data_IF_506025148222
#
_entry.id   IF_506025148222
#
_cell.length_a   1.000
_cell.length_b   1.000
_cell.length_c   1.000
_cell.angle_alpha   90.00
_cell.angle_beta   90.00
_cell.angle_gamma   90.00
#
_symmetry.space_group_name_H-M   'P 1'
#
loop_
_entity.id
_entity.type
_entity.pdbx_description
1 polymer ?
#
# COMPACT_ATOMS: atom_id res chain seq x y z
N UNK A 1 19.03 -64.74 -36.24
CA UNK A 1 19.26 -63.79 -35.92
C UNK A 1 17.68 -62.04 -35.75
N UNK A 2 17.89 -61.84 -34.11
CA UNK A 2 16.28 -61.29 -34.39
C UNK A 2 17.46 -59.64 -33.65
N UNK A 3 16.83 -58.99 -34.91
CA UNK A 3 17.40 -57.51 -34.32
C UNK A 3 16.23 -56.66 -33.85
N UNK A 4 17.37 -56.31 -32.55
CA UNK A 4 16.94 -55.22 -31.22
C UNK A 4 16.31 -53.95 -32.24
N UNK A 5 15.31 -53.56 -32.11
CA UNK A 5 14.28 -52.29 -32.18
C UNK A 5 15.23 -50.83 -31.44
N UNK A 6 15.83 -49.98 -31.54
CA UNK A 6 15.45 -48.69 -30.93
C UNK A 6 14.92 -48.25 -29.89
N UNK A 7 14.81 -48.06 -28.95
CA UNK A 7 13.53 -47.64 -27.94
C UNK A 7 14.05 -46.03 -27.87
N UNK A 8 12.99 -45.56 -28.29
CA UNK A 8 12.97 -44.16 -28.82
C UNK A 8 12.39 -43.41 -27.11
N UNK A 9 13.63 -43.12 -26.61
CA UNK A 9 13.94 -42.16 -25.01
C UNK A 9 13.10 -41.30 -24.91
N UNK A 10 11.82 -40.78 -24.98
CA UNK A 10 11.17 -39.27 -25.14
C UNK A 10 12.28 -38.72 -23.83
N UNK A 11 12.91 -37.68 -23.84
CA UNK A 11 13.61 -36.31 -23.03
C UNK A 11 12.58 -35.92 -22.64
N UNK A 12 12.03 -35.93 -21.72
CA UNK A 12 10.74 -34.45 -21.52
C UNK A 12 11.96 -33.12 -20.35
N UNK A 13 12.34 -32.44 -21.51
CA UNK A 13 12.87 -31.13 -20.78
C UNK A 13 11.93 -30.48 -19.78
N UNK A 14 12.02 -30.71 -18.92
CA UNK A 14 11.87 -29.42 -17.68
C UNK A 14 12.05 -28.42 -17.76
N UNK A 15 11.71 -27.13 -18.80
CA UNK A 15 11.94 -25.96 -19.31
C UNK A 15 11.79 -25.71 -17.13
N UNK A 16 12.80 -25.14 -16.73
CA UNK A 16 12.74 -24.21 -15.49
C UNK A 16 12.25 -22.37 -16.03
N UNK A 17 11.39 -21.83 -16.45
CA UNK A 17 11.15 -20.44 -16.33
C UNK A 17 11.30 -20.33 -15.25
N UNK A 18 13.38 -19.15 -15.04
CA UNK A 18 13.75 -18.58 -13.79
C UNK A 18 13.09 -17.29 -13.72
N UNK A 19 11.62 -16.89 -13.39
CA UNK A 19 10.53 -15.81 -13.00
C UNK A 19 12.03 -15.12 -12.56
N UNK A 20 12.44 -13.82 -13.30
CA UNK A 20 13.49 -12.86 -12.35
C UNK A 20 12.35 -11.87 -11.51
N UNK A 21 12.44 -12.03 -10.59
CA UNK A 21 11.46 -11.32 -9.63
C UNK A 21 12.36 -9.50 -10.40
N UNK A 22 12.07 -8.99 -10.86
CA UNK A 22 11.58 -7.38 -11.34
C UNK A 22 10.94 -7.02 -10.10
N UNK A 23 11.05 -6.09 -9.51
CA UNK A 23 10.37 -5.39 -8.75
C UNK A 23 9.84 -4.29 -9.62
N UNK A 24 8.37 -3.94 -10.00
CA UNK A 24 8.12 -3.13 -10.70
C UNK A 24 7.89 -1.81 -10.11
N UNK A 25 7.86 -0.50 -10.95
CA UNK A 25 7.72 0.96 -10.14
C UNK A 25 6.45 0.94 -10.77
N UNK A 26 5.60 1.19 -10.15
CA UNK A 26 3.97 2.08 -10.87
C UNK A 26 4.15 3.61 -10.81
N UNK A 27 4.29 4.33 -11.21
CA UNK A 27 4.06 5.44 -11.18
C UNK A 27 2.83 6.36 -11.07
N UNK A 28 1.96 7.06 -9.82
CA UNK A 28 0.79 7.41 -10.21
C UNK A 28 0.68 9.05 -9.72
N UNK A 29 0.17 9.69 -10.98
CA UNK A 29 0.22 11.45 -10.71
C UNK A 29 -1.55 11.48 -10.21
N UNK A 30 -1.71 12.92 -9.71
CA UNK A 30 -3.00 13.44 -9.14
C UNK A 30 -3.97 13.36 -10.36
N UNK A 31 -5.02 12.61 -10.29
CA UNK A 31 -6.07 12.70 -11.58
C UNK A 31 -7.57 12.57 -10.90
N UNK A 32 -8.34 13.57 -11.63
CA UNK A 32 -9.73 13.09 -11.31
C UNK A 32 -9.87 11.81 -10.81
N UNK A 33 -9.52 10.67 -11.22
CA UNK A 33 -9.26 9.19 -11.04
C UNK A 33 -8.36 8.33 -10.26
N UNK A 34 -7.71 9.57 -9.49
CA UNK A 34 -7.09 9.26 -8.69
C UNK A 34 -6.98 7.94 -7.96
N UNK A 35 -8.57 7.78 -6.95
CA UNK A 35 -8.79 6.61 -6.10
C UNK A 35 -8.41 5.57 -7.23
N UNK A 36 -9.39 5.17 -7.91
CA UNK A 36 -9.37 3.98 -9.47
C UNK A 36 -8.01 3.88 -9.93
N UNK A 37 -7.05 4.37 -9.61
CA UNK A 37 -5.79 4.28 -10.63
C UNK A 37 -4.96 3.89 -9.19
N UNK A 38 -5.26 4.48 -8.25
CA UNK A 38 -4.06 3.77 -6.62
C UNK A 38 -4.85 2.54 -6.42
N UNK A 39 -6.13 2.40 -6.13
CA UNK A 39 -6.66 0.61 -5.70
C UNK A 39 -6.72 -0.51 -7.03
N UNK A 40 -6.39 0.38 -8.37
CA UNK A 40 -6.03 -0.80 -9.03
C UNK A 40 -4.69 -1.17 -8.83
N UNK A 41 -3.35 -0.17 -9.04
CA UNK A 41 -2.51 -0.53 -8.60
C UNK A 41 -1.47 -1.50 -7.30
N UNK A 42 -2.54 -1.03 -6.54
CA UNK A 42 -2.90 -2.07 -5.28
C UNK A 42 -2.90 -3.42 -5.67
N UNK A 43 -4.30 -3.54 -6.46
CA UNK A 43 -4.83 -5.23 -6.64
C UNK A 43 -4.02 -5.44 -7.38
N UNK A 44 -3.39 -5.01 -8.65
CA UNK A 44 -2.45 -5.83 -9.98
C UNK A 44 -1.06 -5.88 -9.26
N UNK A 45 -0.48 -5.02 -8.03
CA UNK A 45 0.45 -5.57 -7.49
C UNK A 45 1.07 -6.83 -7.40
N UNK A 46 2.69 -6.65 -7.59
CA UNK A 46 3.20 -8.42 -7.23
C UNK A 46 3.66 -8.17 -5.85
N UNK A 47 4.54 -9.11 -5.03
CA UNK A 47 5.33 -8.88 -3.88
C UNK A 47 6.57 -8.21 -4.31
N UNK A 48 7.31 -7.11 -3.71
CA UNK A 48 7.93 -6.26 -4.18
C UNK A 48 8.00 -4.97 -4.79
N UNK A 49 6.62 -5.21 -5.44
CA UNK A 49 6.51 -3.52 -6.15
C UNK A 49 6.58 -2.42 -5.60
N UNK A 50 7.03 -1.64 -6.78
CA UNK A 50 6.68 -0.14 -5.82
C UNK A 50 5.62 0.77 -6.41
N UNK A 51 4.84 1.30 -5.54
CA UNK A 51 3.58 2.27 -6.09
C UNK A 51 3.99 3.64 -5.78
N UNK A 52 4.67 4.71 -6.37
CA UNK A 52 5.03 5.81 -6.29
C UNK A 52 3.93 7.02 -6.73
N UNK A 53 3.35 7.17 -5.21
CA UNK A 53 2.98 8.66 -5.47
C UNK A 53 3.72 10.47 -5.52
N UNK A 54 3.56 10.36 -6.93
CA UNK A 54 4.54 12.00 -7.64
C UNK A 54 3.95 13.02 -6.49
N UNK A 55 4.24 14.09 -6.42
CA UNK A 55 3.83 15.16 -5.72
C UNK A 55 2.64 16.20 -6.12
N UNK A 56 1.33 16.30 -5.37
CA UNK A 56 -0.02 17.19 -5.34
C UNK A 56 -0.89 16.42 -4.59
N UNK A 57 -2.26 16.61 -4.54
CA UNK A 57 -2.94 16.35 -3.69
C UNK A 57 -3.77 15.38 -4.90
N UNK A 58 -4.20 14.57 -3.85
CA UNK A 58 -5.15 12.86 -4.40
C UNK A 58 -6.27 13.30 -3.42
N UNK A 59 -7.46 13.75 -4.30
CA UNK A 59 -8.63 13.54 -3.58
C UNK A 59 -9.72 12.57 -4.51
N UNK A 60 -9.81 11.30 -2.84
CA UNK A 60 -10.06 10.27 -2.58
C UNK A 60 -11.93 9.87 -2.16
N UNK A 61 -12.45 9.56 -2.91
CA UNK A 61 -13.62 9.14 -2.45
C UNK A 61 -14.02 8.21 -1.57
N UNK A 62 -13.21 7.34 -1.69
CA UNK A 62 -13.46 5.98 -0.52
C UNK A 62 -12.33 5.16 -0.20
N UNK A 63 -11.96 4.56 0.81
CA UNK A 63 -11.00 3.52 1.51
C UNK A 63 -10.09 3.04 0.26
N UNK A 64 -8.92 3.63 0.40
CA UNK A 64 -8.06 2.44 -0.15
C UNK A 64 -7.70 0.95 0.59
N UNK A 65 -7.18 -0.24 0.19
CA UNK A 65 -7.32 -1.42 0.09
C UNK A 65 -5.90 -1.54 -0.11
N UNK A 66 -4.52 -1.77 0.56
CA UNK A 66 -3.83 -2.98 0.22
C UNK A 66 -3.57 -3.74 0.73
N UNK A 67 -3.76 -5.21 0.42
CA UNK A 67 -3.64 -6.75 0.53
C UNK A 67 -2.49 -7.32 -0.43
N UNK A 68 -1.37 -6.75 -0.80
CA UNK A 68 -0.34 -7.47 -1.48
C UNK A 68 0.97 -7.30 -0.73
N UNK A 69 1.14 -8.69 -0.43
CA UNK A 69 2.51 -8.72 0.58
C UNK A 69 4.44 -8.05 -0.19
N UNK A 70 4.73 -7.39 0.90
CA UNK A 70 6.28 -6.86 0.37
C UNK A 70 5.84 -5.40 -0.43
N UNK A 71 4.73 -5.16 -1.05
CA UNK A 71 4.28 -3.82 -1.05
C UNK A 71 5.28 -2.67 -0.64
N UNK A 72 5.84 -1.74 -1.44
CA UNK A 72 6.28 -0.24 -0.80
C UNK A 72 5.43 0.64 -1.49
N UNK A 73 4.48 1.45 -0.78
CA UNK A 73 4.49 3.14 -1.44
C UNK A 73 4.78 3.88 -0.70
N UNK A 74 5.29 4.74 -1.82
CA UNK A 74 6.07 5.92 -1.66
C UNK A 74 5.51 7.02 -2.05
N UNK A 75 5.67 8.20 -1.62
CA UNK A 75 5.42 9.68 -2.04
C UNK A 75 7.26 10.25 -2.27
N UNK A 76 6.79 11.66 -2.06
CA UNK A 76 7.44 12.40 -2.50
C UNK A 76 7.99 13.70 -1.34
N UNK A 77 7.49 13.06 -0.11
CA UNK A 77 7.45 13.75 1.21
C UNK A 77 6.12 13.98 1.69
N UNK A 78 6.07 14.01 2.70
CA UNK A 78 5.10 13.86 3.71
C UNK A 78 3.83 15.27 3.50
N UNK A 79 4.84 16.46 3.23
CA UNK A 79 4.24 18.02 2.69
C UNK A 79 4.07 18.02 1.23
N UNK A 80 4.07 16.73 0.33
CA UNK A 80 4.18 17.22 -1.10
C UNK A 80 3.64 16.07 -1.70
N UNK A 81 3.15 14.88 -1.46
CA UNK A 81 2.41 14.06 -1.93
C UNK A 81 1.05 13.68 -0.25
N UNK A 82 -0.10 14.22 -0.96
CA UNK A 82 -1.07 13.84 0.09
C UNK A 82 -2.30 13.54 -0.27
N UNK A 83 -2.97 12.34 0.33
CA UNK A 83 -3.71 11.59 0.14
C UNK A 83 -5.02 12.34 1.05
N UNK A 84 -5.99 13.14 0.26
CA UNK A 84 -6.58 13.87 0.67
C UNK A 84 -8.22 13.02 1.08
N UNK A 85 -8.92 12.31 2.20
CA UNK A 85 -10.07 11.78 1.90
C UNK A 85 -11.28 12.82 2.62
N UNK A 86 -11.16 14.19 2.54
CA UNK A 86 -12.75 15.02 2.92
C UNK A 86 -13.48 14.42 2.06
N UNK A 87 -13.73 14.29 1.09
CA UNK A 87 -14.94 13.90 -0.05
C UNK A 87 -15.36 12.20 0.58
N UNK A 88 -14.54 11.66 1.58
CA UNK A 88 -14.94 10.02 1.24
C UNK A 88 -16.11 9.73 1.55
N UNK A 89 -16.78 9.07 1.01
CA UNK A 89 -17.71 8.46 0.89
C UNK A 89 -18.48 7.59 1.78
N UNK A 90 -17.56 6.40 1.53
CA UNK A 90 -17.56 4.89 2.24
C UNK A 90 -16.54 4.74 2.86
N UNK A 91 -16.15 3.48 3.79
CA UNK A 91 -15.43 2.75 4.44
C UNK A 91 -15.31 3.50 5.70
N UNK A 92 -14.43 2.42 7.17
CA UNK A 92 -14.14 3.09 8.49
C UNK A 92 -12.49 3.78 8.11
N UNK A 93 -11.48 3.81 7.58
CA UNK A 93 -10.62 4.24 7.06
C UNK A 93 -9.62 4.82 6.02
N UNK A 94 -8.99 5.85 5.98
CA UNK A 94 -8.37 6.53 4.83
C UNK A 94 -7.70 5.00 4.13
N UNK A 95 -6.78 4.61 4.66
CA UNK A 95 -5.47 3.31 4.07
C UNK A 95 -5.72 1.84 5.21
N UNK A 96 -6.34 1.07 4.41
CA UNK A 96 -6.48 -0.65 5.11
C UNK A 96 -4.65 -1.02 4.29
N UNK A 97 -4.59 -1.80 5.52
CA UNK A 97 -3.36 -2.93 4.96
C UNK A 97 -3.41 -3.88 5.84
N UNK A 98 -3.80 -5.59 5.49
CA UNK A 98 -3.66 -6.57 5.70
C UNK A 98 -2.65 -7.25 5.15
N UNK A 99 -1.97 -7.09 4.54
CA UNK A 99 -0.88 -7.61 4.44
C UNK A 99 0.74 -7.85 4.74
N UNK A 100 1.89 -8.56 5.07
CA UNK A 100 3.03 -8.54 5.53
C UNK A 100 4.25 -7.75 4.72
N UNK A 101 5.14 -7.42 5.64
CA UNK A 101 6.19 -6.95 4.57
C UNK A 101 6.34 -5.36 3.60
N UNK A 102 4.92 -4.75 4.47
CA UNK A 102 4.77 -3.54 3.59
C UNK A 102 5.74 -2.45 4.04
N UNK A 103 5.97 -1.63 3.16
CA UNK A 103 6.34 -0.13 3.62
C UNK A 103 5.52 1.06 3.03
N UNK A 104 5.31 2.17 4.20
CA UNK A 104 4.67 3.48 3.69
C UNK A 104 5.63 4.15 4.24
N UNK A 105 5.83 5.33 3.38
CA UNK A 105 6.53 6.24 3.52
C UNK A 105 6.88 7.40 2.36
N UNK A 106 7.01 8.93 3.03
CA UNK A 106 7.32 10.37 2.34
C UNK A 106 5.45 10.78 1.53
N UNK A 107 4.50 10.51 2.48
CA UNK A 107 3.53 10.68 1.65
C UNK A 107 2.46 11.29 3.28
N UNK A 108 1.44 12.05 3.08
CA UNK A 108 0.32 12.49 4.19
C UNK A 108 -0.60 11.34 4.00
N UNK A 109 -1.74 11.38 4.71
CA UNK A 109 -3.20 11.07 4.88
C UNK A 109 -3.76 12.28 5.52
N UNK A 110 -5.04 12.88 4.63
CA UNK A 110 -5.43 13.99 5.31
C UNK A 110 -7.07 13.65 5.51
N UNK A 111 -7.39 14.00 6.49
CA UNK A 111 -9.43 14.29 6.72
C UNK A 111 -10.07 12.67 6.86
N UNK A 112 -9.15 11.53 7.02
CA UNK A 112 -10.03 10.32 7.10
C UNK A 112 -11.72 10.73 7.91
N UNK A 113 -12.42 9.77 7.34
CA UNK A 113 -13.41 9.54 8.07
C UNK A 113 -13.32 9.00 9.50
N UNK A 114 -12.38 7.83 9.18
CA UNK A 114 -12.16 7.30 10.44
C UNK A 114 -10.35 7.12 10.72
N UNK A 115 -10.09 5.72 11.04
CA UNK A 115 -8.47 6.14 10.92
C UNK A 115 -8.09 6.39 10.06
N UNK A 116 -6.90 6.80 10.25
CA UNK A 116 -6.55 7.98 8.86
C UNK A 116 -5.72 6.36 8.11
N UNK A 117 -4.58 5.98 8.87
CA UNK A 117 -4.29 4.42 8.21
C UNK A 117 -4.77 2.88 9.30
N UNK A 118 -5.00 2.09 8.89
CA UNK A 118 -5.06 1.40 9.66
C UNK A 118 -4.57 -0.06 8.90
N UNK A 119 -3.51 -0.74 9.94
CA UNK A 119 -3.02 -2.33 9.82
C UNK A 119 -3.32 -3.29 10.43
N UNK A 120 -3.78 -3.89 10.44
CA UNK A 120 -4.68 -5.35 11.02
C UNK A 120 -4.06 -7.07 11.03
N UNK A 121 -3.55 -7.45 11.56
CA UNK A 121 -2.90 -8.73 12.16
C UNK A 121 -1.41 -9.01 11.25
N UNK A 122 -0.60 -7.71 10.93
CA UNK A 122 0.42 -7.78 10.01
C UNK A 122 1.69 -7.91 10.98
N UNK A 123 2.73 -8.87 10.00
CA UNK A 123 4.05 -8.75 10.68
C UNK A 123 4.85 -8.10 9.71
N UNK A 124 5.93 -7.35 10.29
CA UNK A 124 6.91 -6.45 9.31
C UNK A 124 6.43 -5.00 8.54
N UNK A 125 5.61 -3.68 9.54
CA UNK A 125 4.95 -2.90 8.70
C UNK A 125 6.13 -2.03 8.85
N UNK A 126 6.67 -1.18 8.35
CA UNK A 126 7.30 0.16 8.51
C UNK A 126 6.16 1.26 7.51
N UNK A 127 6.25 2.49 8.96
CA UNK A 127 6.10 3.29 8.46
C UNK A 127 7.07 4.73 8.76
N UNK A 128 7.40 5.42 7.14
CA UNK A 128 8.66 6.19 7.13
C UNK A 128 8.50 7.28 6.77
N UNK A 129 8.23 8.24 7.80
CA UNK A 129 7.94 9.84 7.61
C UNK A 129 6.83 10.22 6.94
N UNK A 130 5.86 9.33 7.68
CA UNK A 130 4.21 9.34 7.00
C UNK A 130 3.59 10.64 8.21
N UNK A 131 2.49 11.31 7.52
CA UNK A 131 1.69 12.40 8.18
C UNK A 131 0.92 12.17 8.33
N UNK A 132 -0.08 11.74 9.56
CA UNK A 132 -1.64 11.74 9.40
C UNK A 132 -2.24 12.96 9.93
N UNK A 133 -3.30 13.40 9.50
CA UNK A 133 -4.17 14.83 9.63
C UNK A 133 -5.24 15.20 9.21
N UNK A 134 -6.22 15.63 10.50
CA UNK A 134 -7.40 16.51 9.53
C UNK A 134 -7.08 17.80 10.22
N UNK A 135 -7.23 18.50 9.39
CA UNK A 135 -6.91 19.89 8.84
C UNK A 135 -7.52 20.81 9.36
N UNK A 136 -8.57 20.60 9.94
CA UNK A 136 -9.48 21.51 10.87
C UNK A 136 -9.51 21.36 12.69
N UNK A 137 -8.75 20.76 12.50
CA UNK A 137 -7.98 20.23 14.01
C UNK A 137 -8.66 19.84 14.93
N UNK A 138 -7.82 19.61 15.77
CA UNK A 138 -9.02 18.52 16.69
C UNK A 138 -10.57 18.50 17.48
N UNK A 139 -11.01 17.12 16.71
CA UNK A 139 -12.68 16.93 16.92
C UNK A 139 -13.13 15.54 17.31
N UNK A 140 -14.35 15.66 17.96
CA UNK A 140 -14.57 14.14 18.58
C UNK A 140 -15.13 13.96 17.18
N UNK A 141 -15.33 14.39 16.38
CA UNK A 141 -15.62 13.96 14.71
C UNK A 141 -14.99 13.26 14.03
N UNK A 142 -13.33 13.48 14.10
CA UNK A 142 -12.29 13.26 13.57
C UNK A 142 -12.55 11.58 13.86
N UNK A 143 -11.73 10.80 12.92
CA UNK A 143 -11.00 9.77 13.08
C UNK A 143 -10.64 9.18 14.68
N UNK A 144 -10.58 8.03 14.98
CA UNK A 144 -9.97 8.10 16.17
C UNK A 144 -8.35 8.23 16.17
N UNK A 145 -7.59 7.21 15.70
CA UNK A 145 -6.31 7.02 15.60
C UNK A 145 -5.72 7.48 13.96
N UNK A 146 -4.29 8.10 14.11
CA UNK A 146 -3.74 8.73 12.60
C UNK A 146 -2.94 7.47 12.20
N UNK A 147 -1.81 6.88 13.04
CA UNK A 147 -1.35 5.73 12.54
C UNK A 147 -2.05 4.67 13.75
N UNK A 148 -2.57 3.44 13.06
CA UNK A 148 -3.18 2.10 13.93
C UNK A 148 -2.92 0.74 13.31
N UNK A 149 -1.75 0.58 13.86
CA UNK A 149 -1.28 -1.19 13.83
C UNK A 149 -1.76 -2.01 14.65
N UNK A 150 -2.78 -2.78 14.67
CA UNK A 150 -3.11 -3.84 15.73
C UNK A 150 -3.13 -5.04 15.75
N UNK A 151 -3.22 -5.98 16.34
CA UNK A 151 -2.90 -7.27 16.35
C UNK A 151 -1.37 -7.11 15.60
N UNK A 152 -0.67 -6.35 15.15
CA UNK A 152 0.13 -6.41 14.56
C UNK A 152 1.86 -6.77 15.32
N UNK A 153 3.04 -7.35 14.45
CA UNK A 153 4.25 -7.30 14.80
C UNK A 153 5.48 -7.05 14.13
N UNK A 154 6.56 -6.46 14.76
CA UNK A 154 7.48 -6.02 14.14
C UNK A 154 7.29 -5.20 13.17
N UNK A 155 6.67 -3.64 14.09
CA UNK A 155 5.71 -2.73 13.79
C UNK A 155 6.95 -1.39 14.14
N UNK A 156 7.64 -0.86 12.84
CA UNK A 156 8.65 0.09 12.99
C UNK A 156 7.41 1.82 12.27
N UNK A 157 8.23 2.43 13.03
CA UNK A 157 7.22 3.81 13.39
C UNK A 157 8.62 5.00 13.24
N UNK A 158 9.01 5.61 11.91
CA UNK A 158 9.94 5.93 11.93
C UNK A 158 9.84 7.96 11.60
N UNK A 159 10.20 8.77 12.19
CA UNK A 159 9.61 10.32 11.35
C UNK A 159 8.71 10.61 11.45
N UNK A 160 7.37 10.04 11.65
CA UNK A 160 6.01 10.23 11.26
C UNK A 160 5.54 10.84 12.35
N UNK A 161 4.41 12.04 12.20
CA UNK A 161 3.61 13.11 12.52
C UNK A 161 2.38 12.24 12.48
N UNK A 162 1.23 12.59 13.68
CA UNK A 162 -0.23 12.43 13.68
C UNK A 162 -0.65 13.57 14.46
N UNK A 163 -1.30 14.12 13.84
CA UNK A 163 -2.40 14.98 14.15
C UNK A 163 -4.14 15.38 13.79
N UNK A 164 -4.21 15.84 15.10
CA UNK A 164 -5.81 15.94 14.98
C UNK A 164 -6.69 14.79 15.13
N UNK A 165 -6.43 13.99 15.69
CA UNK A 165 -7.11 12.46 15.89
C UNK A 165 -7.88 12.33 16.84
N UNK A 166 -8.85 12.25 16.93
CA UNK A 166 -10.24 12.20 17.99
C UNK A 166 -9.97 11.32 19.57
N UNK A 167 -8.74 10.28 19.32
CA UNK A 167 -8.34 9.83 20.62
C UNK A 167 -7.05 9.50 21.01
#
# INVERSE_FOLDING_TARGET
>A
MKGLKPSNQVIVGLLFFSSSLYSAVQIIQPSENAYEEIQEAFILAEPGDVIRLTSGTYNLQDSLSLDVEGVQVEGEGMDQTVLNFADQQSGAQGLSVTSDNVTLQDFSIQNAKGDAIKVKGVTNIKFLRVKTEWTNGPSPENGAYGLYPVESTNVLIDGCIAIGASD
#
